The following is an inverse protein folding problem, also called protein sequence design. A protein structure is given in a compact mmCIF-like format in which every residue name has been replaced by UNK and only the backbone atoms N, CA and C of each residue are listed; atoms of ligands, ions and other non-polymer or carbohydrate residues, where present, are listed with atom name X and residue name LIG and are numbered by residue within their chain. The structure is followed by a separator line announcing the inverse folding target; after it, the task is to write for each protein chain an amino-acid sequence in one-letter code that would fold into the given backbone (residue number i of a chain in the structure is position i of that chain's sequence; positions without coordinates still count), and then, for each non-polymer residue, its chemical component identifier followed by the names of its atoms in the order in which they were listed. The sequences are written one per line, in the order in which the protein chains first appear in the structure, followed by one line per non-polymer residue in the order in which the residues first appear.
data_IF_087225785996
#
_entry.id   IF_087225785996
#
_cell.length_a   1.000
_cell.length_b   1.000
_cell.length_c   1.000
_cell.angle_alpha   90.00
_cell.angle_beta   90.00
_cell.angle_gamma   90.00
#
_symmetry.space_group_name_H-M   'P 1'
#
loop_
_entity.id
_entity.type
_entity.pdbx_description
1 polymer ?
#
# COMPACT_ATOMS: atom_id res chain seq x y z
N UNK A 1 9.24 28.82 83.61
CA UNK A 1 9.22 28.41 83.31
C UNK A 1 8.02 27.39 82.88
N UNK A 2 8.31 27.14 81.22
CA UNK A 2 6.51 27.54 80.69
C UNK A 2 6.53 26.23 80.07
N UNK A 3 5.26 25.28 80.19
CA UNK A 3 5.17 24.43 79.66
C UNK A 3 4.50 24.56 78.80
N UNK A 4 5.12 23.85 77.31
CA UNK A 4 4.03 24.08 76.15
C UNK A 4 3.54 22.17 75.87
N UNK A 5 2.02 22.64 75.78
CA UNK A 5 0.98 21.08 75.19
C UNK A 5 1.17 21.03 73.88
N UNK A 6 1.69 20.11 73.22
CA UNK A 6 1.61 19.79 72.04
C UNK A 6 -0.05 18.83 71.39
N UNK A 7 -0.86 19.29 71.34
CA UNK A 7 -2.10 18.53 70.72
C UNK A 7 -2.03 17.88 69.76
N UNK A 8 -1.87 16.56 69.53
CA UNK A 8 -1.31 16.24 68.23
C UNK A 8 -2.65 15.80 67.45
N UNK A 9 -3.17 16.21 66.57
CA UNK A 9 -4.35 15.93 65.91
C UNK A 9 -4.12 15.27 64.53
N UNK A 10 -4.60 13.61 64.70
CA UNK A 10 -4.64 12.08 63.93
C UNK A 10 -5.41 12.83 62.65
N UNK A 11 -4.78 12.86 61.41
CA UNK A 11 -5.84 12.91 60.77
C UNK A 11 -5.80 11.25 60.05
N UNK A 12 -6.98 10.84 59.14
CA UNK A 12 -6.70 9.40 58.70
C UNK A 12 -6.50 9.99 56.92
N UNK A 13 -5.38 9.79 56.57
CA UNK A 13 -5.29 9.98 54.82
C UNK A 13 -5.82 8.66 54.74
N UNK A 14 -7.07 8.83 54.13
CA UNK A 14 -7.72 7.82 53.32
C UNK A 14 -6.90 7.74 52.13
N UNK A 15 -5.90 6.68 51.28
CA UNK A 15 -5.48 6.48 50.23
C UNK A 15 -6.56 6.21 49.10
N UNK A 16 -7.30 7.45 48.50
CA UNK A 16 -8.13 7.09 47.42
C UNK A 16 -6.98 7.39 46.04
N UNK A 17 -6.78 6.02 46.11
CA UNK A 17 -6.24 5.71 44.25
C UNK A 17 -7.02 6.20 43.39
N UNK A 18 -6.66 7.20 42.83
CA UNK A 18 -6.93 7.80 41.63
C UNK A 18 -6.58 6.93 40.42
N UNK A 19 -7.53 6.09 40.04
CA UNK A 19 -7.71 4.91 38.84
C UNK A 19 -7.39 6.25 37.94
N UNK A 20 -6.55 6.70 37.42
CA UNK A 20 -5.92 7.54 36.17
C UNK A 20 -7.33 6.99 35.14
N UNK A 21 -7.94 7.44 34.55
CA UNK A 21 -8.84 6.71 33.34
C UNK A 21 -8.25 6.80 32.57
N UNK A 22 -7.23 6.14 32.04
CA UNK A 22 -6.83 5.50 30.54
C UNK A 22 -7.64 6.19 29.72
N UNK A 23 -7.51 7.30 28.97
CA UNK A 23 -8.44 7.65 27.97
C UNK A 23 -7.21 6.00 27.01
N UNK A 24 -9.11 5.98 25.99
CA UNK A 24 -8.74 5.25 24.97
C UNK A 24 -8.33 6.12 23.93
N UNK A 25 -6.58 6.47 23.88
CA UNK A 25 -6.17 6.87 22.81
C UNK A 25 -6.45 6.11 21.69
N UNK A 26 -6.94 6.63 20.86
CA UNK A 26 -7.32 5.87 19.86
C UNK A 26 -5.81 5.62 19.46
N UNK A 27 -5.67 4.72 18.34
CA UNK A 27 -3.98 4.63 17.41
C UNK A 27 -3.97 5.70 16.66
N UNK A 28 -2.81 6.25 16.44
CA UNK A 28 -2.50 7.24 15.35
C UNK A 28 -3.28 6.52 13.97
N UNK A 29 -3.68 6.45 12.97
CA UNK A 29 -4.33 6.31 11.49
C UNK A 29 -2.71 6.60 11.01
N UNK A 30 -2.75 5.20 9.64
CA UNK A 30 -1.92 5.40 8.65
C UNK A 30 -2.63 5.02 7.42
N UNK A 31 -2.71 6.16 6.28
CA UNK A 31 -3.59 6.07 5.01
C UNK A 31 -2.63 5.60 4.53
N UNK A 32 -3.33 4.40 3.53
CA UNK A 32 -2.17 3.63 3.01
C UNK A 32 -3.09 3.43 1.17
N UNK A 33 -2.18 4.24 0.29
CA UNK A 33 -2.90 4.10 -1.18
C UNK A 33 -3.29 2.74 -1.68
N UNK A 34 -3.93 2.14 -1.87
CA UNK A 34 -3.79 0.88 -2.84
C UNK A 34 -3.89 1.23 -4.31
N UNK A 35 -4.38 -0.25 -5.37
CA UNK A 35 -4.76 -0.52 -6.33
C UNK A 35 -5.41 -0.99 -6.39
N UNK A 36 -6.66 -1.39 -7.45
CA UNK A 36 -7.49 -2.97 -7.40
C UNK A 36 -6.51 -3.66 -7.65
N UNK A 37 -5.68 -4.51 -7.49
CA UNK A 37 -5.38 -6.43 -7.74
C UNK A 37 -5.50 -7.34 -7.35
N UNK A 38 -6.49 -7.72 -7.66
CA UNK A 38 -6.50 -9.44 -7.24
C UNK A 38 -5.78 -10.35 -7.66
N UNK A 39 -5.49 -11.36 -6.59
CA UNK A 39 -5.98 -11.17 -5.12
C UNK A 39 -5.05 -10.90 -4.36
N UNK A 40 -4.73 -9.88 -4.57
CA UNK A 40 -3.81 -8.52 -3.55
C UNK A 40 -4.58 -7.79 -2.87
N UNK A 41 -5.27 -7.01 -3.83
CA UNK A 41 -5.79 -5.82 -3.13
C UNK A 41 -7.30 -5.58 -3.94
N UNK A 42 -8.15 -5.72 -3.68
CA UNK A 42 -9.55 -5.64 -3.86
C UNK A 42 -10.86 -5.02 -2.98
N UNK A 43 -11.72 -4.62 -3.06
CA UNK A 43 -12.90 -4.11 -2.57
C UNK A 43 -13.78 -4.94 -2.38
N UNK A 44 -14.24 -5.72 -1.65
CA UNK A 44 -15.83 -6.52 -1.75
C UNK A 44 -17.71 -5.55 -1.75
N UNK A 45 -18.20 -6.37 -2.13
CA UNK A 45 -19.54 -5.69 -2.43
C UNK A 45 -20.35 -4.85 -1.39
N UNK A 46 -19.55 -4.82 -0.11
CA UNK A 46 -20.17 -4.07 0.92
C UNK A 46 -18.92 -3.37 1.25
N UNK A 47 -18.08 -2.85 0.87
CA UNK A 47 -17.24 -2.04 0.66
C UNK A 47 -15.94 -2.36 1.84
N UNK A 48 -15.89 -3.32 2.44
CA UNK A 48 -14.44 -3.60 2.86
C UNK A 48 -13.36 -3.74 1.78
N UNK A 49 -12.28 -3.71 2.13
CA UNK A 49 -10.58 -3.91 1.57
C UNK A 49 -10.11 -5.07 2.07
N UNK A 50 -9.99 -5.99 1.19
CA UNK A 50 -9.69 -7.22 1.28
C UNK A 50 -8.28 -7.96 0.14
N UNK A 51 -7.71 -8.71 0.78
CA UNK A 51 -6.40 -9.07 -0.01
C UNK A 51 -5.52 -9.32 0.65
N UNK A 52 -4.19 -9.94 -0.14
CA UNK A 52 -3.03 -10.54 0.69
C UNK A 52 -2.20 -9.20 1.22
N UNK A 53 -2.39 -8.34 0.45
CA UNK A 53 -1.89 -6.91 0.43
C UNK A 53 -2.27 -6.12 1.67
N UNK A 54 -3.49 -6.41 1.81
CA UNK A 54 -4.48 -5.59 2.39
C UNK A 54 -4.24 -6.52 4.21
N UNK A 55 -4.23 -7.56 4.38
CA UNK A 55 -4.31 -8.25 5.43
C UNK A 55 -2.69 -8.41 6.37
N UNK A 56 -1.56 -8.50 5.19
CA UNK A 56 -0.10 -8.09 5.40
C UNK A 56 -0.07 -6.11 5.96
N UNK A 57 -0.60 -5.36 5.22
CA UNK A 57 -0.67 -3.79 5.85
C UNK A 57 -1.19 -3.70 7.21
N UNK A 58 -2.39 -4.37 7.90
CA UNK A 58 -3.11 -4.59 8.70
C UNK A 58 -2.27 -5.06 9.55
N UNK A 59 -1.75 -6.41 9.77
CA UNK A 59 -0.89 -6.81 10.73
C UNK A 59 0.60 -6.05 10.96
N UNK A 60 1.03 -5.77 9.77
CA UNK A 60 2.38 -5.29 10.45
C UNK A 60 2.07 -3.67 10.67
N UNK A 61 0.96 -2.80 10.66
CA UNK A 61 0.47 -1.43 11.26
C UNK A 61 -0.04 -1.51 12.26
N UNK A 62 -1.33 -2.82 12.47
CA UNK A 62 -1.53 -3.04 13.74
C UNK A 62 -0.46 -3.27 15.08
N UNK A 63 0.72 -4.06 14.54
CA UNK A 63 1.84 -4.42 15.15
C UNK A 63 3.27 -2.98 15.66
N UNK A 64 2.71 -2.18 14.78
CA UNK A 64 3.62 -0.59 15.18
C UNK A 64 3.02 0.00 15.69
N UNK A 65 1.47 -0.31 15.93
CA UNK A 65 0.89 0.90 17.03
C UNK A 65 -0.10 1.88 16.12
N UNK A 66 -0.78 1.42 14.71
CA UNK A 66 -1.19 2.40 14.12
C UNK A 66 -2.19 1.20 13.70
N UNK A 67 -3.58 2.30 13.56
CA UNK A 67 -4.59 2.19 12.95
C UNK A 67 -4.75 2.09 11.24
N UNK A 68 -4.50 1.14 10.88
CA UNK A 68 -4.53 1.57 9.06
C UNK A 68 -5.59 1.30 8.05
N UNK A 69 -5.78 2.68 7.74
CA UNK A 69 -6.78 3.09 6.75
C UNK A 69 -6.41 2.68 5.21
N UNK A 70 -7.76 2.40 4.76
CA UNK A 70 -7.18 2.08 3.19
C UNK A 70 -8.09 3.15 2.53
N UNK A 71 -7.25 3.55 1.31
CA UNK A 71 -7.45 4.53 0.42
C UNK A 71 -7.41 3.85 -0.98
N UNK A 72 -8.46 3.68 -2.24
CA UNK A 72 -8.51 3.68 -3.56
C UNK A 72 -7.68 4.56 -4.01
N UNK A 73 -6.55 4.63 -4.65
CA UNK A 73 -6.07 5.87 -5.83
C UNK A 73 -5.84 5.10 -7.19
N UNK A 74 -6.45 6.39 -8.09
CA UNK A 74 -6.00 6.17 -9.33
C UNK A 74 -4.34 6.40 -9.80
N UNK A 75 -4.16 4.88 -10.44
CA UNK A 75 -2.82 4.94 -10.18
C UNK A 75 -1.78 5.71 -10.82
N UNK A 76 -2.38 6.68 -11.80
CA UNK A 76 -1.20 7.51 -12.28
C UNK A 76 -1.13 8.53 -11.20
N UNK A 77 -2.03 8.84 -10.33
CA UNK A 77 -1.87 9.84 -9.42
C UNK A 77 -0.62 9.75 -8.14
N UNK A 78 -0.64 8.16 -7.86
CA UNK A 78 0.12 7.65 -6.77
C UNK A 78 1.23 8.43 -6.49
N UNK A 79 2.19 9.04 -6.97
CA UNK A 79 3.12 10.27 -6.85
C UNK A 79 3.00 11.31 -6.08
N UNK A 80 1.77 12.26 -6.54
CA UNK A 80 1.13 13.06 -6.37
C UNK A 80 0.75 13.13 -5.16
N UNK A 81 -0.32 12.05 -4.74
CA UNK A 81 -0.64 11.63 -3.47
C UNK A 81 0.29 11.41 -2.32
N UNK A 82 1.48 10.70 -2.32
CA UNK A 82 2.42 10.54 -1.28
C UNK A 82 2.92 11.83 -1.27
N UNK A 83 3.19 12.99 -2.32
CA UNK A 83 4.14 13.71 -2.27
C UNK A 83 3.40 14.80 -1.46
N UNK A 84 2.31 14.97 -1.27
CA UNK A 84 0.93 15.79 -1.12
C UNK A 84 0.41 15.53 -0.04
N UNK A 85 1.17 14.22 1.04
CA UNK A 85 0.38 13.84 1.85
C UNK A 85 -1.06 13.29 2.45
N UNK A 86 -1.84 13.20 1.46
CA UNK A 86 -2.80 12.41 1.13
C UNK A 86 -3.01 11.14 1.61
N UNK A 87 -1.99 10.58 1.23
CA UNK A 87 -1.44 8.98 1.63
C UNK A 87 -0.47 9.17 2.20
N UNK A 88 0.18 8.24 3.32
CA UNK A 88 1.51 8.23 4.29
C UNK A 88 2.23 7.15 3.34
N UNK A 89 1.92 5.83 2.92
CA UNK A 89 2.49 4.99 1.88
C UNK A 89 1.55 4.91 0.96
N UNK A 90 2.09 3.53 0.15
CA UNK A 90 1.75 2.77 -0.78
C UNK A 90 1.83 1.54 -0.95
N UNK A 91 0.81 0.19 -0.80
CA UNK A 91 1.03 -0.80 -0.62
C UNK A 91 0.18 -1.74 -1.58
N UNK A 92 1.11 -1.65 -2.45
CA UNK A 92 0.23 -2.58 -4.08
C UNK A 92 0.86 -2.76 -4.81
N UNK A 93 1.47 -4.58 -4.53
CA UNK A 93 2.36 -4.66 -5.82
C UNK A 93 3.13 -4.03 -6.58
N UNK A 94 4.00 -2.72 -6.07
CA UNK A 94 4.65 -1.27 -6.39
C UNK A 94 6.11 -2.15 -6.73
N UNK A 95 6.31 -2.46 -7.54
CA UNK A 95 8.36 -2.79 -7.75
C UNK A 95 9.04 -1.58 -7.67
N UNK A 96 10.05 -2.00 -6.84
CA UNK A 96 11.09 -1.07 -6.59
C UNK A 96 12.34 -1.05 -7.80
N UNK A 97 11.76 -2.34 -8.12
CA UNK A 97 13.51 -2.21 -9.72
C UNK A 97 13.26 -1.17 -10.51
N UNK A 98 14.63 -0.26 -10.55
CA UNK A 98 14.63 1.07 -11.47
C UNK A 98 14.01 1.75 -10.87
N UNK A 99 13.53 1.96 -9.45
CA UNK A 99 13.05 3.08 -8.70
C UNK A 99 13.41 3.13 -6.88
N UNK A 100 14.83 2.47 -7.05
CA UNK A 100 15.25 2.20 -5.92
C UNK A 100 15.52 3.45 -4.98
N UNK A 101 15.74 4.39 -5.70
CA UNK A 101 16.41 6.05 -5.10
C UNK A 101 15.33 6.98 -5.14
N UNK A 102 13.95 6.35 -6.05
CA UNK A 102 13.09 7.09 -6.10
C UNK A 102 11.66 7.45 -4.78
N UNK A 103 11.97 6.44 -4.19
CA UNK A 103 11.00 6.34 -3.04
C UNK A 103 12.09 5.97 -1.54
N UNK A 104 11.48 5.74 -0.54
CA UNK A 104 11.79 5.34 1.20
C UNK A 104 11.01 3.94 0.68
N UNK A 105 12.00 3.00 0.45
CA UNK A 105 11.25 1.53 0.28
C UNK A 105 11.61 0.74 1.83
N UNK A 106 9.92 -0.05 2.13
CA UNK A 106 10.16 -1.19 2.92
C UNK A 106 9.87 -2.47 2.52
N UNK A 107 10.71 -3.43 2.65
CA UNK A 107 10.63 -4.51 2.12
C UNK A 107 11.99 -5.20 0.71
N UNK A 108 11.95 -5.47 0.00
CA UNK A 108 10.49 -6.49 -0.54
C UNK A 108 10.35 -7.31 0.47
N UNK A 109 8.73 -7.20 0.17
CA UNK A 109 7.94 -8.61 1.07
C UNK A 109 7.33 -9.79 -0.12
N UNK A 110 7.41 -9.73 -1.38
CA UNK A 110 7.18 -10.17 -2.10
C UNK A 110 8.58 -10.02 -3.20
N UNK A 111 8.13 -11.19 -4.34
CA UNK A 111 8.75 -10.91 -5.43
C UNK A 111 7.65 -11.63 -6.69
N UNK A 112 7.60 -10.93 -7.95
CA UNK A 112 6.86 -11.48 -9.06
C UNK A 112 7.46 -11.49 -10.11
N UNK A 113 6.62 -11.80 -11.34
CA UNK A 113 7.23 -11.88 -12.54
C UNK A 113 6.23 -11.10 -14.01
N UNK A 114 6.60 -10.04 -14.51
CA UNK A 114 5.81 -9.34 -15.40
C UNK A 114 5.38 -10.94 -16.33
N UNK A 115 4.38 -11.02 -16.77
CA UNK A 115 3.86 -12.09 -17.90
C UNK A 115 3.25 -11.32 -18.90
N UNK A 116 3.63 -12.15 -19.88
CA UNK A 116 2.21 -11.83 -21.33
C UNK A 116 1.02 -12.50 -21.29
N UNK A 117 -0.35 -12.28 -20.81
CA UNK A 117 -1.24 -12.86 -21.14
C UNK A 117 -2.12 -13.08 -22.53
N UNK A 118 -2.38 -13.80 -22.77
CA UNK A 118 -2.89 -14.04 -24.35
C UNK A 118 -4.03 -14.88 -24.47
N UNK A 119 -5.45 -15.05 -25.28
CA UNK A 119 -6.52 -16.01 -25.31
C UNK A 119 -5.95 -17.41 -25.24
N UNK A 120 -6.30 -18.26 -24.82
CA UNK A 120 -5.66 -19.54 -24.80
C UNK A 120 -5.58 -20.30 -26.40
N UNK A 121 -6.04 -20.15 -27.08
CA UNK A 121 -6.06 -20.45 -28.61
C UNK A 121 -5.30 -19.62 -29.38
N UNK A 122 -4.53 -18.47 -28.85
CA UNK A 122 -3.89 -17.65 -29.90
C UNK A 122 -2.18 -18.30 -30.65
N UNK A 123 -1.77 -17.96 -31.29
CA UNK A 123 -0.66 -18.63 -32.31
C UNK A 123 0.11 -17.90 -31.01
N UNK A 124 0.78 -17.11 -30.22
CA UNK A 124 1.69 -16.29 -29.56
C UNK A 124 2.03 -17.34 -28.62
N UNK A 125 3.61 -17.78 -28.77
CA UNK A 125 4.12 -18.73 -27.57
C UNK A 125 5.15 -18.34 -27.13
N UNK A 126 5.89 -17.11 -27.92
CA UNK A 126 7.33 -16.30 -27.59
C UNK A 126 6.93 -14.77 -27.51
N UNK A 127 7.91 -13.92 -26.95
CA UNK A 127 8.03 -12.64 -27.22
C UNK A 127 8.29 -12.65 -28.19
N UNK A 128 8.69 -12.75 -29.16
CA UNK A 128 9.05 -12.47 -30.36
C UNK A 128 8.13 -12.82 -31.26
N UNK A 129 7.16 -13.26 -30.73
CA UNK A 129 5.48 -12.84 -31.78
C UNK A 129 4.86 -12.06 -31.39
N UNK A 130 5.01 -10.98 -30.09
CA UNK A 130 4.70 -9.96 -29.97
C UNK A 130 4.55 -8.58 -31.00
N UNK A 131 6.11 -8.89 -31.81
CA UNK A 131 6.52 -8.28 -33.26
C UNK A 131 4.75 -7.82 -33.99
N UNK A 132 5.05 -6.84 -33.88
CA UNK A 132 3.90 -5.82 -34.87
C UNK A 132 2.03 -6.17 -34.23
N UNK A 133 2.35 -6.79 -32.68
CA UNK A 133 1.11 -6.97 -32.29
C UNK A 133 0.96 -5.41 -31.59
N UNK A 134 -0.83 -5.80 -31.43
CA UNK A 134 -1.14 -4.86 -30.03
C UNK A 134 -1.15 -4.93 -29.08
N UNK A 135 -0.98 -4.45 -28.51
CA UNK A 135 -0.29 -4.42 -26.43
C UNK A 135 -1.43 -3.72 -25.81
N UNK A 136 -1.60 -4.37 -24.43
CA UNK A 136 -2.43 -3.52 -23.87
C UNK A 136 -1.91 -3.39 -22.47
N UNK A 137 -1.21 -1.98 -21.71
CA UNK A 137 -0.96 -2.06 -20.27
C UNK A 137 -1.41 -1.32 -19.68
N UNK A 138 -1.27 -1.59 -17.84
CA UNK A 138 -1.72 -0.41 -17.28
C UNK A 138 -0.45 0.87 -17.48
N UNK A 139 -1.20 2.00 -17.09
CA UNK A 139 -0.37 2.93 -16.91
C UNK A 139 0.41 3.14 -16.04
N UNK A 140 1.20 4.12 -15.82
CA UNK A 140 2.43 4.16 -14.90
C UNK A 140 3.04 3.08 -14.34
N UNK A 141 3.38 1.70 -15.00
CA UNK A 141 4.17 0.22 -14.92
C UNK A 141 4.87 0.24 -15.53
N UNK A 142 5.68 -0.99 -14.72
CA UNK A 142 7.19 -1.49 -15.20
C UNK A 142 6.17 -2.40 -16.77
N UNK A 143 5.22 -2.76 -16.77
CA UNK A 143 4.88 -2.99 -18.43
C UNK A 143 5.08 -1.96 -19.72
N UNK A 144 4.09 -1.09 -19.03
CA UNK A 144 4.68 0.25 -19.80
C UNK A 144 5.80 0.88 -20.28
N UNK A 145 6.80 0.79 -19.32
CA UNK A 145 8.17 1.27 -19.36
C UNK A 145 8.70 0.38 -20.25
N UNK A 146 8.28 -1.04 -20.55
CA UNK A 146 8.88 -1.89 -21.53
C UNK A 146 8.50 -1.73 -22.60
N UNK A 147 7.25 -1.52 -23.21
CA UNK A 147 6.57 -1.78 -24.26
C UNK A 147 7.18 0.18 -24.70
N UNK A 148 6.56 1.03 -24.00
CA UNK A 148 6.86 1.90 -24.55
C UNK A 148 7.95 2.97 -24.56
N UNK A 149 9.05 2.44 -23.58
CA UNK A 149 10.62 3.05 -23.66
C UNK A 149 11.63 2.10 -23.84
N UNK A 150 11.20 1.08 -24.56
CA UNK A 150 11.74 0.00 -25.15
C UNK A 150 13.38 -0.01 -24.21
N UNK A 151 13.31 -0.17 -22.86
CA UNK A 151 14.25 -0.33 -21.54
C UNK A 151 14.70 -1.77 -22.02
N UNK A 152 14.10 -2.42 -22.58
CA UNK A 152 15.01 -4.10 -22.96
C UNK A 152 14.99 -4.16 -24.00
N UNK A 153 15.95 -4.33 -25.00
CA UNK A 153 16.21 -4.21 -26.45
C UNK A 153 15.87 -5.69 -26.77
N UNK A 154 15.96 -6.02 -25.98
CA UNK A 154 15.31 -8.19 -26.69
C UNK A 154 13.90 -7.97 -26.94
N UNK A 155 12.96 -7.44 -26.80
CA UNK A 155 11.72 -7.03 -26.65
C UNK A 155 11.41 -6.38 -28.16
N UNK A 156 10.13 -7.06 -28.86
CA UNK A 156 10.02 -6.94 -30.11
C UNK A 156 9.17 -5.45 -30.36
N UNK A 157 9.00 -4.43 -31.64
CA UNK A 157 8.35 -3.31 -31.28
C UNK A 157 7.05 -4.21 -31.55
N UNK A 158 6.20 -3.59 -30.61
CA UNK A 158 4.79 -3.35 -30.93
C UNK A 158 4.27 -2.42 -31.92
N UNK A 159 2.69 -3.02 -32.77
CA UNK A 159 2.17 -2.37 -33.63
C UNK A 159 1.75 -0.72 -32.69
N UNK A 160 1.06 -1.06 -32.03
CA UNK A 160 0.31 -0.03 -30.75
C UNK A 160 0.74 -0.78 -29.50
N UNK A 161 0.91 0.17 -28.03
CA UNK A 161 0.72 0.07 -27.01
C UNK A 161 -0.67 1.32 -26.79
N UNK A 162 -1.60 0.30 -26.16
CA UNK A 162 -2.67 0.97 -25.36
C UNK A 162 -2.56 1.01 -23.99
N UNK A 163 -2.60 2.20 -23.24
CA UNK A 163 -2.16 2.39 -21.91
C UNK A 163 -3.89 2.72 -20.84
N UNK A 164 -3.94 2.01 -20.06
CA UNK A 164 -5.68 1.99 -19.36
C UNK A 164 -5.32 2.72 -18.01
N UNK A 165 -5.94 3.14 -17.18
CA UNK A 165 -5.71 3.89 -15.70
C UNK A 165 -5.66 2.32 -14.76
N UNK A 166 -6.66 1.30 -15.23
CA UNK A 166 -6.92 0.30 -14.32
C UNK A 166 -6.51 -0.85 -14.72
N UNK A 167 -6.19 -1.60 -13.85
CA UNK A 167 -6.03 -3.52 -14.53
C UNK A 167 -7.21 -4.36 -14.48
N UNK A 168 -8.28 -3.77 -14.28
CA UNK A 168 -9.77 -4.74 -14.56
C UNK A 168 -9.91 -3.91 -15.81
N UNK A 169 -9.28 -2.88 -16.75
CA UNK A 169 -9.69 -2.54 -18.04
C UNK A 169 -8.72 -3.77 -19.22
N UNK A 170 -8.11 -4.06 -18.51
CA UNK A 170 -7.22 -4.65 -19.63
C UNK A 170 -7.70 -6.51 -19.89
N UNK A 171 -8.82 -6.71 -19.43
CA UNK A 171 -9.74 -7.99 -19.63
C UNK A 171 -11.00 -7.99 -20.44
#
# INVERSE_FOLDING_TARGET
IMAVLLAGSLIPGGCGIKKEKTSDSELPEIVIGIDYFEPYSYQTSDGEYKGIDVELAEEAFQRLGYQPEFEKVVWEDKEKLLSDGTIDCLWSCYSMNERENKYQWAGPYMYSRQMVVVRAESEIRTLQDLKGKRIAVQATTKAEDLFLHNIKSDLPHAEQVNCFSSSNELY
#
